data_IF_156782291365
#
_entry.id   IF_156782291365
#
_cell.length_a   1.000
_cell.length_b   1.000
_cell.length_c   1.000
_cell.angle_alpha   90.00
_cell.angle_beta   90.00
_cell.angle_gamma   90.00
#
_symmetry.space_group_name_H-M   'P 1'
#
loop_
_entity.id
_entity.type
_entity.pdbx_description
1 polymer ?
#
# COMPACT_ATOMS: atom_id res chain seq x y z
N UNK A 1 12.36 -29.20 63.90
CA UNK A 1 12.14 -28.31 63.13
C UNK A 1 12.06 -28.50 61.96
N UNK A 2 10.77 -28.77 61.59
CA UNK A 2 9.86 -29.31 60.48
C UNK A 2 9.94 -28.06 58.95
N UNK A 3 10.16 -28.49 58.10
CA UNK A 3 10.02 -27.19 56.95
C UNK A 3 8.55 -26.76 56.53
N UNK A 4 8.00 -26.07 57.08
CA UNK A 4 6.57 -25.24 56.54
C UNK A 4 6.16 -25.53 55.17
N UNK A 5 6.10 -26.61 54.02
CA UNK A 5 5.31 -26.20 52.53
C UNK A 5 3.51 -26.44 52.81
N UNK A 6 2.72 -25.54 52.30
CA UNK A 6 1.80 -25.23 52.19
C UNK A 6 1.28 -24.41 51.49
N UNK A 7 1.10 -24.34 49.63
CA UNK A 7 0.25 -24.30 48.98
C UNK A 7 -1.25 -23.96 49.24
N UNK A 8 -2.03 -22.75 49.45
CA UNK A 8 -3.48 -22.36 49.08
C UNK A 8 -3.38 -21.41 48.22
N UNK A 9 -4.04 -21.86 46.96
CA UNK A 9 -5.15 -22.43 46.77
C UNK A 9 -6.53 -21.89 46.99
N UNK A 10 -6.74 -20.77 46.28
CA UNK A 10 -8.27 -20.19 46.73
C UNK A 10 -9.14 -20.66 45.71
N UNK A 11 -10.51 -20.85 45.89
CA UNK A 11 -11.13 -21.54 44.85
C UNK A 11 -12.47 -21.05 44.90
N UNK A 12 -13.11 -21.63 43.70
CA UNK A 12 -14.24 -21.40 42.68
C UNK A 12 -14.94 -20.18 42.38
N UNK A 13 -15.05 -19.95 41.10
CA UNK A 13 -15.95 -20.20 40.16
C UNK A 13 -17.46 -19.09 40.69
N UNK A 14 -17.68 -18.29 39.82
CA UNK A 14 -19.39 -17.71 40.01
C UNK A 14 -19.53 -17.42 37.83
N UNK A 15 -20.04 -18.50 37.67
CA UNK A 15 -20.30 -18.13 35.60
C UNK A 15 -21.56 -17.30 35.65
N UNK A 16 -21.70 -16.29 34.96
CA UNK A 16 -22.80 -15.69 34.17
C UNK A 16 -22.26 -15.12 32.89
N UNK A 17 -22.82 -15.88 31.71
CA UNK A 17 -22.96 -15.91 30.57
C UNK A 17 -23.66 -15.13 29.92
N UNK A 18 -24.15 -13.94 29.37
CA UNK A 18 -24.88 -13.03 29.34
C UNK A 18 -24.01 -11.92 27.87
N UNK A 19 -24.06 -12.23 26.92
CA UNK A 19 -23.42 -11.41 25.70
C UNK A 19 -22.70 -11.77 24.54
N UNK A 20 -23.86 -11.63 24.05
CA UNK A 20 -23.74 -12.05 22.18
C UNK A 20 -23.07 -10.40 21.74
N UNK A 21 -22.16 -10.48 21.99
CA UNK A 21 -21.95 -8.98 21.27
C UNK A 21 -20.51 -9.50 20.30
N UNK A 22 -20.49 -10.02 19.33
CA UNK A 22 -19.06 -10.17 18.57
C UNK A 22 -18.45 -8.64 18.52
N UNK A 23 -17.84 -8.17 19.52
CA UNK A 23 -16.71 -7.52 19.05
C UNK A 23 -15.98 -7.67 17.90
N UNK A 24 -16.37 -6.59 17.37
CA UNK A 24 -15.37 -6.58 16.24
C UNK A 24 -14.22 -5.84 16.46
N UNK A 25 -13.29 -6.76 16.66
CA UNK A 25 -11.81 -6.28 16.99
C UNK A 25 -12.07 -5.08 15.68
N UNK A 26 -12.15 -3.94 15.73
CA UNK A 26 -11.04 -2.98 14.99
C UNK A 26 -9.46 -3.35 15.74
N UNK A 27 -9.36 -4.05 14.40
CA UNK A 27 -7.89 -4.57 14.18
C UNK A 27 -6.94 -3.10 13.74
N UNK A 28 -6.00 -2.86 14.52
CA UNK A 28 -5.22 -1.83 14.17
C UNK A 28 -4.51 -2.19 13.05
N UNK A 29 -4.75 -1.73 11.91
CA UNK A 29 -3.69 -1.26 10.88
C UNK A 29 -2.80 -0.88 11.49
N UNK A 30 -1.90 -1.59 11.91
CA UNK A 30 -0.56 -1.36 12.57
C UNK A 30 0.63 -0.68 10.90
N UNK A 31 0.70 0.68 11.03
CA UNK A 31 1.30 0.56 9.85
C UNK A 31 2.68 -0.03 9.94
N UNK A 32 3.02 -0.45 8.84
CA UNK A 32 3.98 -1.56 9.00
C UNK A 32 4.98 -0.81 8.93
N UNK A 33 5.93 -1.28 10.09
CA UNK A 33 7.34 -0.31 10.55
C UNK A 33 8.50 -0.24 9.68
N UNK A 34 9.02 0.79 9.63
CA UNK A 34 10.37 1.14 9.10
C UNK A 34 10.47 0.09 7.89
N UNK A 35 10.93 0.56 6.95
CA UNK A 35 11.55 -0.22 5.57
C UNK A 35 13.36 -0.90 6.12
N UNK A 36 12.96 -2.55 5.94
CA UNK A 36 14.00 -2.86 6.13
C UNK A 36 14.54 -3.08 4.64
N UNK A 37 16.11 -2.55 4.67
CA UNK A 37 17.06 -2.38 3.47
C UNK A 37 16.40 -3.92 2.69
N UNK A 38 16.39 -4.02 1.53
CA UNK A 38 15.76 -4.93 0.60
C UNK A 38 14.09 -5.21 0.41
N UNK A 39 12.96 -4.12 1.04
CA UNK A 39 12.05 -4.47 1.21
C UNK A 39 11.37 -3.84 -0.30
N UNK A 40 11.88 -4.57 -1.59
CA UNK A 40 11.20 -3.80 -2.49
C UNK A 40 9.82 -3.99 -3.12
N UNK A 41 9.08 -3.17 -3.51
CA UNK A 41 7.17 -2.71 -3.68
C UNK A 41 7.27 -2.44 -5.33
N UNK A 42 6.56 -3.48 -5.69
CA UNK A 42 6.15 -3.37 -6.64
C UNK A 42 4.89 -2.76 -6.92
N UNK A 43 4.71 -1.76 -8.24
CA UNK A 43 3.61 -0.61 -8.05
C UNK A 43 3.20 -1.63 -9.56
N UNK A 44 2.24 -1.99 -10.03
CA UNK A 44 1.62 -2.26 -11.05
C UNK A 44 0.40 -0.98 -11.11
N UNK A 45 -0.08 -0.94 -12.39
CA UNK A 45 -1.34 -0.47 -13.01
C UNK A 45 -1.75 -0.23 -13.80
N UNK A 46 -3.03 0.33 -14.00
CA UNK A 46 -3.47 0.97 -15.29
C UNK A 46 -3.60 2.56 -15.47
N UNK A 47 -3.18 3.21 -16.44
CA UNK A 47 -3.18 4.36 -16.81
C UNK A 47 -4.34 4.65 -18.21
N UNK A 48 -5.04 5.41 -17.90
CA UNK A 48 -6.08 5.95 -19.00
C UNK A 48 -6.08 7.75 -19.18
N UNK A 49 -5.33 7.94 -20.16
CA UNK A 49 -5.91 9.41 -20.54
C UNK A 49 -7.14 9.65 -21.02
N UNK A 50 -8.05 10.48 -21.09
CA UNK A 50 -9.26 11.36 -21.31
C UNK A 50 -9.38 10.96 -23.07
N UNK A 51 -8.22 11.39 -23.60
CA UNK A 51 -7.84 12.26 -24.37
C UNK A 51 -6.84 11.33 -25.51
N UNK A 52 -6.57 10.93 -26.56
CA UNK A 52 -5.00 10.21 -26.48
C UNK A 52 -4.62 9.26 -26.36
N UNK A 53 -3.72 8.55 -26.36
CA UNK A 53 -2.94 7.43 -25.65
C UNK A 53 -1.71 7.08 -24.48
N UNK A 54 -1.82 6.76 -23.77
CA UNK A 54 -0.41 6.89 -22.94
C UNK A 54 0.84 5.95 -23.15
N UNK A 55 1.58 6.83 -23.49
CA UNK A 55 3.50 6.73 -24.32
C UNK A 55 4.16 5.81 -22.68
N UNK A 56 3.93 6.82 -21.97
CA UNK A 56 5.25 6.13 -20.62
C UNK A 56 4.42 6.99 -19.54
N UNK A 57 4.87 6.33 -18.40
CA UNK A 57 5.04 7.14 -16.92
C UNK A 57 6.30 6.89 -16.10
N UNK A 58 6.45 7.85 -15.20
CA UNK A 58 7.33 8.61 -14.18
C UNK A 58 6.20 8.35 -13.41
N UNK A 59 6.89 7.79 -11.88
CA UNK A 59 6.33 7.81 -10.71
C UNK A 59 7.88 7.89 -9.73
N UNK A 60 7.26 8.98 -8.96
CA UNK A 60 8.05 10.27 -7.75
C UNK A 60 7.72 9.69 -6.85
N UNK A 61 8.26 8.85 -5.91
CA UNK A 61 7.93 9.09 -4.06
C UNK A 61 8.81 7.25 -3.62
N UNK A 62 8.46 8.29 -2.25
CA UNK A 62 9.31 6.91 -1.63
C UNK A 62 10.92 7.33 -1.32
N UNK A 63 11.24 8.47 -1.47
CA UNK A 63 12.45 8.79 -1.66
C UNK A 63 13.74 8.38 -3.50
N UNK A 64 12.59 7.74 -4.43
CA UNK A 64 13.04 7.11 -5.75
C UNK A 64 12.06 7.62 -6.57
N UNK A 65 12.77 7.42 -7.99
CA UNK A 65 12.09 8.02 -9.09
C UNK A 65 12.32 7.02 -10.36
N UNK A 66 11.19 6.62 -10.21
CA UNK A 66 11.24 5.22 -11.78
C UNK A 66 10.00 5.33 -13.26
N UNK A 67 11.36 5.27 -14.11
CA UNK A 67 10.08 5.50 -15.69
C UNK A 67 9.86 4.77 -16.41
N UNK A 68 8.98 4.10 -16.67
CA UNK A 68 7.92 3.07 -17.48
C UNK A 68 7.67 3.48 -18.89
N UNK A 69 7.67 2.27 -19.84
CA UNK A 69 6.65 2.89 -20.90
C UNK A 69 5.39 2.05 -20.36
N UNK A 70 4.68 2.22 -21.07
CA UNK A 70 2.98 1.60 -20.98
C UNK A 70 2.77 0.68 -22.13
N UNK A 71 2.22 -0.52 -21.08
CA UNK A 71 2.18 -1.58 -22.52
C UNK A 71 0.89 -1.41 -22.57
N UNK A 72 0.07 -2.25 -24.01
CA UNK A 72 -1.14 -2.19 -24.35
C UNK A 72 -2.12 -2.46 -23.17
N UNK A 73 -2.72 -1.24 -24.08
CA UNK A 73 -4.53 -1.19 -22.21
C UNK A 73 -4.53 -0.74 -20.93
N UNK A 74 -2.88 0.10 -21.61
CA UNK A 74 -2.47 1.23 -20.21
C UNK A 74 -2.12 0.53 -19.04
N UNK A 75 -1.54 -0.41 -19.43
CA UNK A 75 -0.54 -1.62 -18.33
C UNK A 75 0.63 -0.93 -18.17
N UNK A 76 1.13 -1.19 -16.56
CA UNK A 76 2.57 -0.34 -16.30
C UNK A 76 2.17 -1.66 -15.08
N UNK A 77 3.86 -1.27 -14.55
CA UNK A 77 4.81 -2.30 -13.60
C UNK A 77 6.09 -1.64 -13.46
N UNK A 78 6.12 -1.11 -11.99
CA UNK A 78 7.30 -0.95 -11.65
C UNK A 78 7.77 -0.98 -10.18
N UNK A 79 9.66 -1.41 -10.11
CA UNK A 79 9.95 -1.85 -8.64
C UNK A 79 10.50 -1.10 -8.26
N UNK A 80 9.89 -0.26 -6.92
CA UNK A 80 11.12 0.13 -6.00
C UNK A 80 11.83 -0.52 -5.06
N UNK A 81 13.11 0.01 -4.64
CA UNK A 81 13.98 -1.22 -4.24
C UNK A 81 13.61 -1.21 -2.52
N UNK A 82 13.67 0.10 -2.25
CA UNK A 82 13.38 0.32 -0.88
C UNK A 82 12.72 1.68 -0.36
N UNK A 83 11.61 2.01 -1.24
CA UNK A 83 11.20 3.36 -0.75
C UNK A 83 10.62 3.21 0.59
N UNK A 84 10.89 4.15 1.04
CA UNK A 84 10.33 4.87 2.24
C UNK A 84 8.60 5.25 2.30
N UNK A 85 8.23 4.39 3.26
CA UNK A 85 6.75 4.30 3.57
C UNK A 85 5.91 4.83 4.65
N UNK A 86 4.92 4.93 4.62
CA UNK A 86 3.86 5.71 3.59
C UNK A 86 4.75 6.75 3.03
N UNK A 87 4.64 7.24 2.10
CA UNK A 87 4.71 8.08 1.33
C UNK A 87 3.58 8.47 0.53
N UNK A 88 4.14 10.30 0.58
CA UNK A 88 2.99 10.86 -1.14
C UNK A 88 3.94 10.70 -1.92
N UNK A 89 3.39 10.30 -3.18
CA UNK A 89 3.88 9.97 -4.68
C UNK A 89 3.15 10.60 -5.84
N UNK A 90 3.95 11.05 -6.60
CA UNK A 90 3.48 11.45 -8.01
C UNK A 90 3.52 10.98 -9.41
N UNK A 91 2.54 10.53 -9.73
CA UNK A 91 2.84 9.57 -11.16
C UNK A 91 2.65 10.84 -12.05
N UNK A 92 3.66 10.73 -13.02
CA UNK A 92 3.49 11.93 -14.31
C UNK A 92 3.73 10.79 -15.75
N UNK A 93 2.60 10.92 -16.28
CA UNK A 93 2.30 10.71 -17.57
C UNK A 93 2.29 11.08 -18.56
N UNK A 94 2.75 10.96 -19.74
CA UNK A 94 2.55 11.30 -20.94
C UNK A 94 1.57 10.69 -22.20
N UNK A 95 0.69 11.24 -22.41
CA UNK A 95 -0.45 11.57 -22.85
C UNK A 95 -0.21 11.57 -24.62
N UNK A 96 0.03 10.74 -25.92
CA UNK A 96 -0.05 11.36 -27.24
C UNK A 96 -1.32 11.91 -27.45
N UNK A 97 -2.10 13.15 -27.91
CA UNK A 97 -3.19 13.45 -28.29
C UNK A 97 -3.02 13.99 -29.93
N UNK A 98 -3.11 13.39 -30.97
CA UNK A 98 -3.07 13.35 -32.06
C UNK A 98 -2.02 13.85 -33.02
N UNK A 99 -0.78 13.12 -31.85
CA UNK A 99 0.94 13.50 -32.20
C UNK A 99 1.47 14.58 -31.30
N UNK A 100 1.01 15.03 -30.47
CA UNK A 100 1.08 15.98 -29.70
C UNK A 100 1.41 15.42 -28.53
N UNK A 101 2.56 15.50 -27.99
CA UNK A 101 2.99 15.35 -26.69
C UNK A 101 2.41 16.14 -25.22
N UNK A 102 1.51 15.67 -24.57
CA UNK A 102 1.07 16.37 -23.30
C UNK A 102 1.73 15.50 -21.78
N UNK A 103 2.00 16.09 -20.98
CA UNK A 103 2.02 15.65 -19.66
C UNK A 103 1.03 16.18 -18.54
N UNK A 104 0.51 14.64 -17.81
CA UNK A 104 -0.34 14.95 -16.78
C UNK A 104 -0.10 14.11 -15.44
N UNK A 105 0.09 15.07 -14.79
CA UNK A 105 0.44 14.22 -13.32
C UNK A 105 -1.01 14.23 -12.30
N UNK A 106 -0.81 13.34 -11.56
CA UNK A 106 -1.47 12.65 -10.35
C UNK A 106 -1.29 12.57 -9.00
N UNK A 107 -1.27 13.22 -7.75
CA UNK A 107 -1.00 12.59 -6.71
C UNK A 107 -1.37 11.38 -5.84
N UNK A 108 -0.32 10.51 -5.38
CA UNK A 108 -1.46 9.12 -4.73
C UNK A 108 -0.40 9.13 -3.20
N UNK A 109 -0.99 8.05 -2.60
CA UNK A 109 0.06 7.79 -1.62
C UNK A 109 0.70 6.19 -1.93
N UNK A 110 1.74 5.98 -1.87
CA UNK A 110 2.73 4.90 -1.63
C UNK A 110 2.50 4.25 -0.36
N UNK A 111 2.11 3.21 -0.38
CA UNK A 111 1.93 2.06 0.71
C UNK A 111 2.30 0.89 0.13
N UNK A 112 3.08 -0.22 1.84
CA UNK A 112 2.92 -1.42 1.65
C UNK A 112 1.48 -2.23 1.61
N UNK A 113 0.71 -2.71 0.62
CA UNK A 113 -0.35 -3.78 0.44
C UNK A 113 0.18 -5.45 1.19
N UNK A 114 -0.24 -5.85 1.56
CA UNK A 114 0.28 -7.52 1.27
C UNK A 114 0.66 -8.04 0.14
N UNK A 115 -0.12 -7.75 -1.01
CA UNK A 115 0.00 -8.37 -1.81
C UNK A 115 0.57 -7.56 -3.22
N UNK A 116 1.25 -6.73 -2.81
CA UNK A 116 1.73 -5.60 -4.07
C UNK A 116 0.72 -4.63 -4.38
N UNK A 117 1.33 -3.21 -4.65
CA UNK A 117 0.42 -1.96 -4.62
C UNK A 117 -0.33 -2.03 -6.25
N UNK A 118 -1.91 -1.86 -6.24
CA UNK A 118 -2.37 -1.64 -7.59
C UNK A 118 -2.67 0.04 -7.69
N UNK A 119 -2.40 0.63 -8.61
CA UNK A 119 -2.64 2.19 -8.97
C UNK A 119 -3.61 2.33 -10.29
N UNK A 120 -4.77 3.12 -10.26
CA UNK A 120 -5.37 3.00 -11.44
C UNK A 120 -5.41 4.96 -11.55
N UNK A 121 -4.61 5.19 -12.67
CA UNK A 121 -4.45 6.80 -13.06
C UNK A 121 -5.41 6.84 -14.16
N UNK A 122 -6.39 7.67 -13.60
CA UNK A 122 -7.38 8.27 -14.84
C UNK A 122 -6.99 9.79 -14.99
N UNK A 123 -6.84 10.15 -16.00
CA UNK A 123 -6.14 11.52 -16.17
C UNK A 123 -7.27 12.26 -17.15
N UNK A 124 -7.81 13.59 -16.36
CA UNK A 124 -8.81 14.21 -17.19
C UNK A 124 -7.65 15.40 -17.77
N UNK A 125 -8.39 15.79 -19.06
CA UNK A 125 -8.07 16.85 -19.95
C UNK A 125 -8.35 18.27 -19.19
#
# INVERSE_FOLDING_TARGET
MRGLSRRLSRIRALVLIAGTGATLALVPLAPAGAGTTNNPLTVTGTVRCKLGSAESLKITGGGESHGTTVGTGGRFSVVFGNPQLPSTASAEVRCDIAGKRTFRSTNFTLYRPTTGQTLVVDLAA
#
